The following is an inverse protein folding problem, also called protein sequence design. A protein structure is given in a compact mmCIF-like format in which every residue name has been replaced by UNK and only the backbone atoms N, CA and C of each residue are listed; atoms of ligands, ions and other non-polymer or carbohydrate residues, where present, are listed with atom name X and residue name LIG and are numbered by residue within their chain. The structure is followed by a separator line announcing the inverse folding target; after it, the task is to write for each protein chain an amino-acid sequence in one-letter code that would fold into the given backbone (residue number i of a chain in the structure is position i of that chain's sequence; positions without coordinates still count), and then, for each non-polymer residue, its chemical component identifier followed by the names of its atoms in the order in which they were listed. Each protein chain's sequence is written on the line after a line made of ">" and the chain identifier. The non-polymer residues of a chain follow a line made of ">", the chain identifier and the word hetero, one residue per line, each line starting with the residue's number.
data_IF_345010512032
#
_entry.id   IF_345010512032
#
_cell.length_a   1.000
_cell.length_b   1.000
_cell.length_c   1.000
_cell.angle_alpha   90.00
_cell.angle_beta   90.00
_cell.angle_gamma   90.00
#
_symmetry.space_group_name_H-M   'P 1'
#
loop_
_entity.id
_entity.type
_entity.pdbx_description
1 polymer ?
#
# COMPACT_ATOMS: atom_id res chain seq x y z
N UNK A 1 -0.88 -15.00 -12.32
CA UNK A 1 0.03 -15.35 -11.27
C UNK A 1 0.04 -14.13 -11.06
N UNK A 2 -0.28 -13.66 -9.19
CA UNK A 2 0.29 -12.73 -8.55
C UNK A 2 0.49 -12.73 -7.34
N UNK A 3 1.11 -11.97 -6.82
CA UNK A 3 1.61 -11.78 -5.57
C UNK A 3 0.23 -10.99 -3.97
N UNK A 4 0.18 -11.33 -2.97
CA UNK A 4 -0.34 -11.04 -1.87
C UNK A 4 0.29 -10.50 -1.54
N UNK A 5 -0.01 -9.17 -0.77
CA UNK A 5 0.74 -8.61 0.07
C UNK A 5 -0.55 -8.17 1.20
N UNK A 6 0.12 -8.57 2.37
CA UNK A 6 -0.45 -8.22 3.37
C UNK A 6 0.27 -7.17 4.83
N UNK A 7 -0.66 -6.08 4.94
CA UNK A 7 0.27 -5.72 6.15
C UNK A 7 -0.61 -4.99 7.30
N UNK A 8 -0.23 -5.07 8.05
CA UNK A 8 -0.69 -4.48 9.35
C UNK A 8 -0.58 -2.96 9.96
N UNK A 9 -1.43 -2.44 10.48
CA UNK A 9 -1.20 -0.93 11.35
C UNK A 9 -1.20 -1.42 12.99
N UNK A 10 -0.39 -0.56 13.56
CA UNK A 10 -0.76 -1.05 15.33
C UNK A 10 -1.62 0.28 15.45
N UNK A 11 -2.11 1.41 14.74
CA UNK A 11 -2.73 2.34 14.90
C UNK A 11 -2.86 3.26 13.43
N UNK A 12 -4.01 3.48 13.80
CA UNK A 12 -4.45 4.62 12.30
C UNK A 12 -4.81 5.72 12.57
N UNK A 13 -3.86 6.56 13.49
CA UNK A 13 -4.55 7.93 13.91
C UNK A 13 -4.14 9.09 13.22
N UNK A 14 -5.35 9.48 12.41
CA UNK A 14 -5.63 10.31 11.12
C UNK A 14 -5.51 9.95 10.06
N UNK A 15 -5.26 8.87 9.91
CA UNK A 15 -5.11 7.78 8.20
C UNK A 15 -6.39 7.74 8.01
N UNK A 16 -6.34 8.52 6.84
CA UNK A 16 -7.09 8.21 5.72
C UNK A 16 -6.91 7.50 4.59
N UNK A 17 -6.63 7.03 4.31
CA UNK A 17 -5.96 6.23 3.23
C UNK A 17 -4.62 5.36 3.10
N UNK A 18 -4.60 4.28 2.15
CA UNK A 18 -3.40 3.46 2.03
C UNK A 18 -3.44 3.70 0.92
N UNK A 19 -2.33 3.39 0.05
CA UNK A 19 -2.14 2.84 -1.25
C UNK A 19 -1.26 1.63 -1.08
N UNK A 20 -0.74 1.14 -2.35
CA UNK A 20 0.45 -0.14 -2.17
C UNK A 20 0.84 0.03 -3.90
N UNK A 21 2.16 0.47 -3.60
CA UNK A 21 2.53 0.69 -4.77
C UNK A 21 4.03 -0.10 -4.88
N UNK A 22 4.32 -0.68 -6.58
CA UNK A 22 4.86 -1.43 -7.03
C UNK A 22 6.22 -0.65 -7.18
N UNK A 23 7.69 -0.82 -7.27
CA UNK A 23 8.58 -0.13 -8.78
C UNK A 23 8.30 -0.89 -9.61
N UNK A 24 8.93 -0.01 -10.63
CA UNK A 24 8.60 -0.75 -12.14
C UNK A 24 9.58 0.19 -12.49
N UNK A 25 10.88 -0.67 -13.69
CA UNK A 25 12.26 -0.03 -14.06
C UNK A 25 11.36 0.66 -15.53
N UNK A 26 12.19 1.79 -14.96
CA UNK A 26 11.64 2.76 -16.07
C UNK A 26 10.02 3.55 -15.36
N UNK A 27 9.24 2.99 -15.00
CA UNK A 27 7.64 3.91 -15.05
C UNK A 27 8.14 4.60 -13.57
N UNK A 28 8.66 4.10 -12.48
CA UNK A 28 8.85 4.39 -11.30
C UNK A 28 7.68 3.39 -10.26
N UNK A 29 7.09 4.57 -9.37
CA UNK A 29 6.34 3.63 -8.55
C UNK A 29 4.78 3.59 -9.65
N UNK A 30 4.32 2.74 -9.18
CA UNK A 30 2.79 2.40 -9.49
C UNK A 30 1.66 1.10 -8.97
N UNK A 31 0.99 2.27 -8.51
CA UNK A 31 -0.31 1.46 -7.99
C UNK A 31 -0.90 0.14 -8.28
N UNK A 32 -0.80 -1.17 -7.46
CA UNK A 32 -0.80 -2.03 -7.55
C UNK A 32 -2.31 -2.60 -7.94
N UNK A 33 -3.53 -2.31 -7.12
CA UNK A 33 -4.54 -2.25 -7.00
C UNK A 33 -5.84 -0.82 -7.92
N UNK A 34 -6.91 -1.06 -7.59
CA UNK A 34 -8.00 -0.25 -7.99
C UNK A 34 -8.40 0.66 -6.36
N UNK A 35 -8.71 1.75 -7.12
CA UNK A 35 -8.86 2.47 -5.70
C UNK A 35 -8.20 3.09 -4.52
N UNK A 36 -9.12 3.13 -3.28
CA UNK A 36 -7.76 3.34 -2.32
C UNK A 36 -8.18 2.47 -1.36
N UNK A 37 -7.69 2.02 -0.09
CA UNK A 37 -7.41 1.17 1.15
C UNK A 37 -7.86 2.28 1.76
N UNK A 38 -8.93 2.50 2.63
CA UNK A 38 -9.78 3.29 3.71
C UNK A 38 -8.95 2.72 4.88
N UNK A 39 -8.28 4.06 5.46
CA UNK A 39 -7.99 3.76 6.71
C UNK A 39 -9.45 3.42 7.60
N UNK A 40 -9.18 3.16 8.89
CA UNK A 40 -9.92 3.03 9.97
C UNK A 40 -10.26 4.18 10.98
N UNK A 41 -11.55 4.17 10.92
CA UNK A 41 -12.07 5.71 11.63
C UNK A 41 -11.96 5.32 13.06
N UNK A 42 -11.50 4.47 13.30
CA UNK A 42 -10.86 4.31 14.89
C UNK A 42 -9.63 3.86 15.19
N UNK A 43 -8.57 4.47 16.00
CA UNK A 43 -7.22 4.13 15.96
C UNK A 43 -6.49 2.70 16.48
N UNK A 44 -7.88 1.37 16.02
CA UNK A 44 -7.09 0.37 16.55
C UNK A 44 -6.16 -0.69 16.12
N UNK A 45 -5.48 0.08 14.54
CA UNK A 45 -4.67 -1.08 13.79
C UNK A 45 -6.07 -1.21 12.56
N UNK A 46 -5.46 -2.68 11.49
CA UNK A 46 -5.95 -3.15 10.32
C UNK A 46 -5.03 -3.98 10.36
N UNK A 47 -5.52 -4.78 9.46
CA UNK A 47 -5.00 -6.40 8.78
C UNK A 47 -5.65 -5.79 7.18
N UNK A 48 -4.68 -5.58 6.45
CA UNK A 48 -4.82 -5.28 4.85
C UNK A 48 -4.39 -6.44 4.23
N UNK A 49 -5.35 -6.62 2.66
CA UNK A 49 -4.44 -7.89 1.70
C UNK A 49 -5.20 -7.22 0.58
N UNK A 50 -3.87 -7.41 0.16
CA UNK A 50 -4.19 -6.54 -2.13
C UNK A 50 -3.40 -7.71 -2.16
N UNK A 51 -3.39 -7.89 -3.75
CA UNK A 51 -3.70 -8.97 -4.64
C UNK A 51 -2.69 -8.15 -5.92
N UNK A 52 -1.67 -8.10 -6.03
CA UNK A 52 -0.61 -7.37 -7.26
C UNK A 52 -0.81 -8.48 -8.25
N UNK A 53 -2.27 -8.32 -8.97
CA UNK A 53 -2.14 -9.20 -10.14
C UNK A 53 -1.45 -9.03 -11.65
N UNK A 54 -0.77 -8.34 -11.13
CA UNK A 54 -0.06 -7.49 -12.37
C UNK A 54 1.94 -7.86 -12.55
N UNK A 55 1.82 -9.29 -11.03
CA UNK A 55 3.32 -9.06 -10.60
C UNK A 55 4.03 -9.76 -11.46
N UNK A 56 5.13 -9.81 -11.91
CA UNK A 56 5.89 -10.74 -12.34
C UNK A 56 6.16 -11.43 -12.07
N UNK A 57 6.13 -12.82 -12.77
CA UNK A 57 6.72 -14.38 -12.66
C UNK A 57 8.19 -14.29 -12.04
N UNK A 58 9.00 -13.65 -12.14
CA UNK A 58 10.25 -13.36 -11.82
C UNK A 58 11.33 -12.43 -11.68
N UNK A 59 12.40 -12.25 -10.84
CA UNK A 59 12.80 -11.11 -10.52
C UNK A 59 12.46 -10.55 -9.16
N UNK A 60 13.51 -9.57 -8.53
CA UNK A 60 12.52 -9.15 -7.41
C UNK A 60 11.74 -7.66 -7.42
N UNK A 61 10.36 -8.08 -6.59
CA UNK A 61 9.81 -7.09 -6.70
C UNK A 61 9.79 -6.11 -5.79
N UNK A 62 9.52 -4.98 -5.60
CA UNK A 62 10.02 -3.70 -4.44
C UNK A 62 8.55 -3.34 -4.17
N UNK A 63 8.09 -3.00 -3.16
CA UNK A 63 6.71 -2.33 -3.01
C UNK A 63 6.92 -1.32 -1.63
N UNK A 64 6.42 -0.29 -2.15
CA UNK A 64 6.16 0.98 -1.33
C UNK A 64 4.88 0.92 -0.43
N UNK A 65 4.19 1.38 0.98
CA UNK A 65 3.31 1.73 1.44
C UNK A 65 2.84 2.83 1.49
N UNK A 66 2.23 3.79 0.78
CA UNK A 66 1.96 4.99 0.53
C UNK A 66 0.90 5.37 1.83
N UNK A 67 1.13 5.91 3.41
CA UNK A 67 -0.46 6.10 3.83
C UNK A 67 -0.76 7.77 3.43
N UNK A 68 -1.94 8.27 2.91
CA UNK A 68 -2.34 9.45 3.22
C UNK A 68 -3.43 9.99 4.50
N UNK A 69 -2.85 11.33 5.15
CA UNK A 69 -3.47 11.41 6.35
C UNK A 69 -5.10 12.29 6.21
N UNK A 70 -5.70 12.36 6.56
CA UNK A 70 -6.65 12.97 6.73
C UNK A 70 -6.72 14.74 5.97
N UNK A 71 -5.65 15.17 6.35
CA UNK A 71 -5.03 16.46 5.89
C UNK A 71 -4.14 16.57 4.62
N UNK A 72 -4.26 14.98 4.22
CA UNK A 72 -3.79 15.40 2.95
C UNK A 72 -2.25 15.09 2.82
N UNK A 73 -1.53 14.93 4.02
CA UNK A 73 0.08 14.86 4.83
C UNK A 73 0.19 13.27 4.16
N UNK A 74 1.31 12.71 3.62
CA UNK A 74 1.63 11.58 2.59
C UNK A 74 3.13 11.37 3.68
N UNK A 75 2.94 9.45 3.49
CA UNK A 75 3.95 9.05 4.18
C UNK A 75 4.05 7.57 3.54
N UNK A 76 5.53 7.15 3.57
CA UNK A 76 5.63 6.03 2.72
C UNK A 76 6.73 5.36 3.58
N UNK A 77 6.03 4.11 3.46
CA UNK A 77 6.94 2.58 4.08
C UNK A 77 7.32 1.71 3.04
N UNK A 78 8.72 1.48 3.13
CA UNK A 78 9.54 0.42 2.43
C UNK A 78 11.05 0.46 1.78
N UNK A 79 11.25 -0.19 1.62
CA UNK A 79 13.64 0.06 1.10
C UNK A 79 13.11 0.97 0.89
#
# INVERSE_FOLDING_TARGET
>A
AGVEIVFETAAEAQTGAFRLLRLVPGAGYVQVHQGLLPGLLSPQGGRYRVVDADAPAAGPLVYVLQETQNDGRQWSYGP
#
